data_IF_087766073376
#
_entry.id   IF_087766073376
#
_cell.length_a   1.000
_cell.length_b   1.000
_cell.length_c   1.000
_cell.angle_alpha   90.00
_cell.angle_beta   90.00
_cell.angle_gamma   90.00
#
_symmetry.space_group_name_H-M   'P 1'
#
loop_
_entity.id
_entity.type
_entity.pdbx_description
1 polymer ?
#
# COMPACT_ATOMS: atom_id res chain seq x y z
N UNK A 1 -17.84 -31.34 -49.33
CA UNK A 1 -18.25 -29.56 -49.07
C UNK A 1 -18.22 -29.58 -47.66
N UNK A 2 -16.75 -29.04 -46.97
CA UNK A 2 -17.09 -28.68 -45.47
C UNK A 2 -16.92 -27.03 -45.91
N UNK A 3 -18.07 -26.21 -45.32
CA UNK A 3 -18.20 -24.99 -45.37
C UNK A 3 -16.92 -24.47 -44.08
N UNK A 4 -16.17 -23.83 -44.50
CA UNK A 4 -15.35 -23.14 -43.52
C UNK A 4 -16.10 -21.86 -42.90
N UNK A 5 -16.72 -21.91 -41.71
CA UNK A 5 -17.33 -21.92 -40.96
C UNK A 5 -16.07 -20.74 -40.18
N UNK A 6 -15.74 -19.10 -40.50
CA UNK A 6 -14.56 -18.69 -39.74
C UNK A 6 -15.62 -17.91 -38.08
N UNK A 7 -14.80 -18.40 -37.19
CA UNK A 7 -14.93 -18.04 -35.68
C UNK A 7 -14.81 -16.42 -35.52
N UNK A 8 -16.17 -15.75 -35.29
CA UNK A 8 -15.89 -14.47 -35.44
C UNK A 8 -15.52 -13.63 -33.60
N UNK A 9 -14.98 -14.65 -32.36
CA UNK A 9 -14.72 -14.74 -31.04
C UNK A 9 -13.02 -13.89 -31.23
N UNK A 10 -12.99 -14.27 -31.88
CA UNK A 10 -11.42 -14.14 -31.84
C UNK A 10 -10.61 -12.58 -32.38
N UNK A 11 -11.08 -12.62 -33.37
CA UNK A 11 -11.27 -10.74 -34.16
C UNK A 11 -11.92 -10.00 -33.18
N UNK A 12 -12.66 -10.25 -31.96
CA UNK A 12 -13.07 -8.89 -31.10
C UNK A 12 -12.00 -9.29 -30.17
N UNK A 13 -11.58 -10.16 -29.61
CA UNK A 13 -10.31 -10.29 -28.85
C UNK A 13 -9.10 -9.30 -28.94
N UNK A 14 -8.89 -9.58 -30.52
CA UNK A 14 -7.93 -8.32 -31.31
C UNK A 14 -8.00 -7.39 -30.54
N UNK A 15 -9.06 -6.97 -31.23
CA UNK A 15 -9.84 -5.32 -31.65
C UNK A 15 -9.73 -4.67 -29.97
N UNK A 16 -10.03 -5.33 -28.99
CA UNK A 16 -10.02 -4.65 -27.60
C UNK A 16 -8.85 -4.97 -26.83
N UNK A 17 -7.88 -5.98 -27.22
CA UNK A 17 -6.26 -5.84 -27.34
C UNK A 17 -5.98 -4.55 -27.43
N UNK A 18 -6.10 -4.14 -28.60
CA UNK A 18 -5.28 -3.16 -29.71
C UNK A 18 -5.94 -1.97 -28.67
N UNK A 19 -6.89 -1.67 -28.58
CA UNK A 19 -7.53 -0.49 -27.98
C UNK A 19 -6.69 -0.20 -26.74
N UNK A 20 -6.94 -1.30 -25.77
CA UNK A 20 -6.33 -1.36 -24.88
C UNK A 20 -4.36 -1.07 -24.90
N UNK A 21 -3.69 -1.10 -25.88
CA UNK A 21 -3.00 -1.45 -25.63
C UNK A 21 -2.43 0.60 -26.40
N UNK A 22 -3.52 0.81 -27.45
CA UNK A 22 -3.05 2.10 -27.60
C UNK A 22 -3.52 3.25 -26.87
N UNK A 23 -4.32 3.14 -25.76
CA UNK A 23 -4.94 3.92 -24.42
C UNK A 23 -3.85 4.06 -23.55
N UNK A 24 -2.75 2.64 -23.57
CA UNK A 24 -1.50 2.57 -23.12
C UNK A 24 -0.24 3.40 -23.65
N UNK A 25 -0.17 3.72 -24.74
CA UNK A 25 1.02 4.47 -25.22
C UNK A 25 0.47 5.83 -25.51
N UNK A 26 -0.77 6.37 -25.81
CA UNK A 26 -1.30 7.11 -25.63
C UNK A 26 -0.79 8.10 -24.14
N UNK A 27 -0.91 7.41 -23.24
CA UNK A 27 -0.60 7.59 -21.96
C UNK A 27 0.77 8.20 -21.56
N UNK A 28 1.86 7.21 -21.97
CA UNK A 28 3.05 7.25 -22.16
C UNK A 28 3.79 8.48 -22.55
N UNK A 29 3.33 8.60 -24.18
CA UNK A 29 3.43 9.81 -24.65
C UNK A 29 2.97 11.50 -23.87
N UNK A 30 1.73 11.38 -23.21
CA UNK A 30 1.86 12.14 -22.85
C UNK A 30 2.48 12.40 -20.94
N UNK A 31 3.01 11.49 -20.94
CA UNK A 31 3.84 11.50 -19.45
C UNK A 31 5.10 11.68 -20.15
N UNK A 32 5.51 11.29 -21.43
CA UNK A 32 7.00 11.51 -22.02
C UNK A 32 7.08 13.37 -22.11
N UNK A 33 5.77 14.04 -22.48
CA UNK A 33 5.34 15.62 -22.83
C UNK A 33 5.52 16.11 -21.73
N UNK A 34 5.14 16.09 -20.62
CA UNK A 34 5.36 16.37 -18.97
C UNK A 34 6.56 16.32 -18.45
N UNK A 35 7.14 15.06 -18.84
CA UNK A 35 8.47 15.08 -18.32
C UNK A 35 9.66 15.68 -19.05
N UNK A 36 9.47 15.89 -20.12
CA UNK A 36 10.25 16.87 -20.82
C UNK A 36 10.10 18.22 -21.34
N UNK A 37 9.28 18.66 -20.43
CA UNK A 37 8.67 20.00 -20.31
C UNK A 37 8.54 20.61 -21.90
N UNK A 38 7.91 19.85 -23.07
CA UNK A 38 7.86 20.35 -24.48
C UNK A 38 6.49 21.49 -23.95
N UNK A 39 6.41 22.59 -25.11
CA UNK A 39 5.96 23.24 -25.02
C UNK A 39 4.22 23.21 -26.18
N UNK A 40 3.09 23.78 -26.25
CA UNK A 40 2.64 23.38 -27.42
C UNK A 40 2.76 23.60 -28.82
N UNK A 41 3.17 24.31 -28.87
CA UNK A 41 4.24 24.29 -30.44
C UNK A 41 4.92 23.13 -30.73
N UNK A 42 5.98 23.07 -29.95
CA UNK A 42 7.26 21.76 -29.87
C UNK A 42 6.30 20.59 -29.87
N UNK A 43 5.22 20.45 -28.85
CA UNK A 43 4.08 19.21 -29.02
C UNK A 43 3.80 18.80 -30.26
N UNK A 44 3.02 20.11 -30.73
CA UNK A 44 1.89 19.88 -32.10
C UNK A 44 3.36 19.52 -33.10
N UNK A 45 4.40 20.01 -33.62
CA UNK A 45 5.14 19.35 -34.35
C UNK A 45 6.37 18.21 -34.28
N UNK A 46 6.16 17.51 -32.98
CA UNK A 46 6.54 16.43 -32.51
C UNK A 46 5.36 15.50 -33.12
N UNK A 47 4.17 15.84 -32.73
CA UNK A 47 3.34 14.81 -33.04
C UNK A 47 2.57 14.57 -34.40
N UNK A 48 2.96 15.46 -35.34
CA UNK A 48 3.05 15.78 -36.73
C UNK A 48 3.84 15.14 -37.61
N UNK A 49 5.39 15.20 -37.00
CA UNK A 49 6.27 14.60 -37.07
C UNK A 49 6.42 13.19 -37.05
N UNK A 50 6.43 12.50 -36.02
CA UNK A 50 6.41 11.07 -35.35
C UNK A 50 5.09 10.03 -35.94
N UNK A 51 4.05 10.70 -35.54
CA UNK A 51 2.53 10.05 -35.34
C UNK A 51 1.88 10.41 -36.95
N UNK A 52 2.02 11.89 -37.85
CA UNK A 52 1.37 12.54 -38.70
C UNK A 52 -0.05 13.03 -38.44
N UNK A 53 -0.10 12.60 -37.01
CA UNK A 53 -2.01 13.64 -36.35
C UNK A 53 -1.75 14.86 -35.92
N UNK A 54 -2.83 15.70 -36.10
CA UNK A 54 -2.87 16.57 -35.03
C UNK A 54 -3.48 16.34 -33.24
N UNK A 55 -4.30 15.56 -33.50
CA UNK A 55 -4.76 14.70 -31.90
C UNK A 55 -4.50 13.31 -31.86
N UNK A 56 -3.16 12.77 -30.84
CA UNK A 56 -3.13 11.57 -30.23
C UNK A 56 -4.69 10.92 -29.55
N UNK A 57 -5.65 11.25 -30.29
CA UNK A 57 -6.77 10.06 -30.07
C UNK A 57 -6.71 9.22 -31.36
N UNK A 58 -6.29 9.65 -32.68
CA UNK A 58 -6.64 9.58 -33.95
C UNK A 58 -5.61 8.64 -34.25
N UNK A 59 -4.39 8.86 -33.48
CA UNK A 59 -2.75 8.14 -33.91
C UNK A 59 -3.03 6.66 -33.68
N UNK A 60 -2.43 5.80 -34.43
CA UNK A 60 -2.35 4.11 -34.43
C UNK A 60 -1.51 4.32 -33.41
N UNK A 61 -1.27 2.50 -33.49
CA UNK A 61 -0.12 2.04 -32.19
C UNK A 61 1.45 2.70 -32.86
N UNK A 62 1.17 2.07 -33.96
CA UNK A 62 2.84 2.57 -34.98
C UNK A 62 3.54 3.94 -34.52
N UNK A 63 2.51 4.59 -34.59
CA UNK A 63 2.79 6.67 -34.66
C UNK A 63 3.06 6.64 -33.14
N UNK A 64 2.58 5.73 -32.28
CA UNK A 64 2.30 6.48 -30.55
C UNK A 64 4.09 5.83 -30.30
N UNK A 65 4.66 4.39 -30.89
CA UNK A 65 5.25 3.74 -30.70
C UNK A 65 7.24 4.83 -31.04
N UNK A 66 6.33 5.23 -32.70
CA UNK A 66 7.70 6.15 -33.04
C UNK A 66 7.61 7.50 -32.06
N UNK A 67 6.46 7.88 -31.99
CA UNK A 67 6.63 8.98 -30.70
C UNK A 67 7.58 9.21 -29.52
N UNK A 68 7.24 7.49 -28.65
CA UNK A 68 7.87 7.03 -27.66
C UNK A 68 9.27 7.09 -27.94
N UNK A 69 9.74 6.13 -29.04
CA UNK A 69 10.93 5.86 -29.39
C UNK A 69 11.82 7.36 -29.54
N UNK A 70 10.84 8.50 -30.25
CA UNK A 70 11.65 9.93 -30.06
C UNK A 70 11.73 10.65 -28.97
N UNK A 71 10.72 10.39 -28.17
CA UNK A 71 10.83 10.94 -26.74
C UNK A 71 12.18 9.89 -26.21
N UNK A 72 12.41 9.01 -26.04
CA UNK A 72 13.16 8.12 -25.69
C UNK A 72 14.90 8.76 -26.27
N UNK A 73 14.87 8.89 -27.11
CA UNK A 73 16.05 10.06 -27.35
C UNK A 73 16.01 10.91 -26.93
N UNK A 74 15.39 11.76 -26.76
CA UNK A 74 15.47 13.07 -25.88
C UNK A 74 15.42 12.97 -24.77
N UNK A 75 15.67 11.58 -24.34
CA UNK A 75 15.93 11.32 -22.88
C UNK A 75 15.04 11.12 -22.12
N UNK A 76 13.79 10.80 -22.16
CA UNK A 76 12.77 10.08 -21.98
C UNK A 76 12.76 8.74 -21.20
N UNK A 77 12.71 8.20 -19.82
CA UNK A 77 13.33 7.14 -19.72
C UNK A 77 11.79 6.42 -18.84
N UNK A 78 11.66 5.69 -19.28
CA UNK A 78 10.36 5.01 -19.23
C UNK A 78 10.92 4.36 -18.01
N UNK A 79 10.45 4.93 -16.71
CA UNK A 79 10.26 4.70 -15.58
C UNK A 79 9.13 3.41 -15.13
N UNK A 80 9.52 2.19 -15.14
CA UNK A 80 8.73 1.00 -14.80
C UNK A 80 9.06 1.51 -13.25
N UNK A 81 7.82 1.58 -12.92
CA UNK A 81 7.96 1.89 -11.44
C UNK A 81 8.31 1.07 -10.59
N UNK A 82 9.92 0.75 -10.25
CA UNK A 82 10.49 0.21 -9.50
C UNK A 82 9.42 0.66 -8.24
N UNK A 83 9.01 -0.55 -7.82
CA UNK A 83 7.90 -0.23 -6.49
C UNK A 83 9.46 -0.44 -5.62
N UNK A 84 9.62 0.98 -5.54
CA UNK A 84 10.46 1.72 -4.42
C UNK A 84 9.70 1.85 -2.96
N UNK A 85 9.72 0.84 -2.19
CA UNK A 85 9.51 0.82 -0.78
C UNK A 85 8.54 1.51 -0.27
N UNK A 86 7.13 1.49 -0.86
CA UNK A 86 6.22 2.22 -0.44
C UNK A 86 4.90 2.67 -0.90
N UNK A 87 4.27 1.62 -0.76
CA UNK A 87 3.12 1.03 -1.07
C UNK A 87 3.10 -0.44 -0.74
N UNK A 88 3.18 -1.26 0.56
CA UNK A 88 2.55 -2.57 0.97
C UNK A 88 1.39 -2.88 -0.02
N UNK A 89 1.49 -3.66 -1.03
CA UNK A 89 0.20 -4.05 -1.62
C UNK A 89 -0.80 -4.45 0.07
N UNK A 90 -2.19 -4.26 -0.57
CA UNK A 90 -3.25 -4.53 0.88
C UNK A 90 -3.18 -6.01 1.00
N UNK A 91 -2.49 -5.71 2.12
CA UNK A 91 -2.81 -7.63 2.65
C UNK A 91 -4.71 -7.84 2.56
N UNK A 92 -5.04 -6.59 2.28
CA UNK A 92 -6.37 -6.40 2.51
C UNK A 92 -7.26 -6.96 1.47
N UNK A 93 -7.07 -8.44 0.82
CA UNK A 93 -7.22 -8.94 0.13
C UNK A 93 -8.86 -9.95 0.57
N UNK A 94 -8.45 -10.35 1.85
CA UNK A 94 -9.68 -11.22 2.60
C UNK A 94 -10.64 -10.41 3.66
N UNK A 95 -11.68 -10.78 4.20
CA UNK A 95 -11.97 -10.23 5.59
C UNK A 95 -11.05 -10.29 6.81
N UNK A 96 -10.44 -11.52 6.68
CA UNK A 96 -10.10 -12.19 8.24
C UNK A 96 -8.32 -11.18 8.11
N UNK A 97 -7.88 -10.71 6.80
CA UNK A 97 -6.54 -9.93 6.65
C UNK A 97 -6.62 -8.20 7.08
N UNK A 98 -8.23 -7.83 6.77
CA UNK A 98 -8.61 -6.80 7.05
C UNK A 98 -8.75 -6.28 8.56
N UNK A 99 -9.51 -7.64 8.85
CA UNK A 99 -9.41 -7.14 10.51
C UNK A 99 -8.12 -7.49 11.32
N UNK A 100 -7.48 -8.18 10.82
CA UNK A 100 -5.90 -8.29 11.42
C UNK A 100 -5.06 -6.24 11.32
N UNK A 101 -5.21 -6.24 9.85
CA UNK A 101 -4.68 -4.75 9.74
C UNK A 101 -5.57 -4.17 10.55
N UNK A 102 -6.81 -3.83 10.88
CA UNK A 102 -7.17 -2.99 12.05
C UNK A 102 -6.62 -2.77 12.92
N UNK A 103 -6.97 -4.07 13.33
CA UNK A 103 -6.15 -4.47 14.87
C UNK A 103 -5.00 -3.89 14.86
N UNK A 104 -4.16 -3.76 14.05
CA UNK A 104 -2.86 -3.59 14.14
C UNK A 104 -2.79 -1.71 14.08
N UNK A 105 -3.77 -1.12 13.43
CA UNK A 105 -3.56 0.42 13.09
C UNK A 105 -4.48 0.42 14.52
N UNK A 106 -5.18 -0.25 15.46
CA UNK A 106 -5.59 0.32 16.54
C UNK A 106 -4.36 0.64 17.82
N UNK A 107 -4.08 -0.68 17.62
CA UNK A 107 -2.76 -0.86 18.63
C UNK A 107 -1.25 0.20 18.09
N UNK A 108 -1.29 1.10 17.31
CA UNK A 108 -0.36 1.68 16.88
C UNK A 108 -0.58 3.13 16.71
N UNK A 109 -2.55 3.45 17.07
CA UNK A 109 -2.75 4.50 17.12
C UNK A 109 -3.05 4.93 18.81
N UNK A 110 -2.53 3.91 19.29
CA UNK A 110 -2.65 3.64 21.45
C UNK A 110 -1.51 3.59 21.54
N UNK A 111 -0.43 3.83 20.69
CA UNK A 111 0.99 3.77 20.85
C UNK A 111 1.81 2.43 21.56
N UNK A 112 1.05 1.50 21.27
CA UNK A 112 1.76 0.70 21.60
C UNK A 112 2.42 -0.04 20.55
N UNK A 113 1.88 0.00 19.93
CA UNK A 113 2.74 -0.41 17.94
C UNK A 113 3.62 0.39 17.46
N UNK A 114 5.09 0.82 17.44
CA UNK A 114 5.74 2.09 16.69
C UNK A 114 5.63 1.56 15.64
N UNK A 115 5.36 1.29 14.75
CA UNK A 115 5.19 1.24 13.23
C UNK A 115 4.22 0.70 12.26
N UNK A 116 3.09 1.61 12.09
CA UNK A 116 2.11 1.02 10.96
C UNK A 116 2.02 0.82 10.07
N UNK A 117 3.61 0.31 9.55
CA UNK A 117 3.81 -0.29 8.42
C UNK A 117 3.82 -2.13 8.08
N UNK A 118 2.71 -1.87 6.80
CA UNK A 118 2.68 -3.78 6.80
C UNK A 118 3.57 -4.95 6.87
N UNK A 119 4.76 -4.18 6.76
CA UNK A 119 5.99 -5.12 6.48
C UNK A 119 6.18 -5.49 8.44
N UNK A 120 6.15 -4.72 8.83
CA UNK A 120 6.06 -5.04 10.31
C UNK A 120 4.83 -5.69 10.62
N UNK A 121 3.38 -5.63 10.29
CA UNK A 121 2.63 -6.83 10.76
C UNK A 121 2.66 -8.03 10.41
N UNK A 122 3.30 -8.33 8.55
CA UNK A 122 3.61 -9.45 8.19
C UNK A 122 4.77 -9.82 9.06
N UNK A 123 5.87 -9.16 9.69
CA UNK A 123 7.08 -9.85 10.32
C UNK A 123 6.44 -10.73 11.64
N UNK A 124 5.05 -9.61 12.46
CA UNK A 124 4.50 -10.14 13.42
C UNK A 124 4.08 -11.60 13.38
N UNK A 125 2.96 -11.17 12.38
CA UNK A 125 2.09 -12.50 12.20
C UNK A 125 2.81 -13.35 11.90
N UNK A 126 3.77 -13.53 10.73
CA UNK A 126 4.37 -14.72 10.32
C UNK A 126 5.77 -14.99 11.49
N UNK A 127 5.78 -14.60 12.45
CA UNK A 127 7.02 -15.24 13.20
C UNK A 127 8.42 -14.91 13.01
N UNK A 128 8.36 -14.34 12.01
CA UNK A 128 10.08 -14.11 10.93
C UNK A 128 9.88 -12.80 10.73
N UNK A 129 11.56 -12.95 10.56
CA UNK A 129 12.36 -11.40 10.17
C UNK A 129 13.29 -11.55 8.74
N UNK A 130 12.11 -12.07 7.67
CA UNK A 130 12.78 -12.29 6.73
C UNK A 130 12.43 -11.24 5.88
N UNK A 131 13.13 -10.42 4.58
CA UNK A 131 12.92 -9.59 4.00
C UNK A 131 11.53 -9.59 3.02
N UNK A 132 10.82 -10.89 2.85
CA UNK A 132 9.92 -11.31 2.12
C UNK A 132 9.00 -11.39 2.59
N UNK A 133 8.47 -11.10 3.37
CA UNK A 133 7.48 -11.11 4.94
C UNK A 133 5.74 -10.90 3.81
N UNK A 134 5.94 -9.97 3.01
CA UNK A 134 4.29 -9.75 2.54
C UNK A 134 3.76 -11.23 2.19
N UNK A 135 4.70 -12.12 1.44
CA UNK A 135 3.94 -13.06 0.47
C UNK A 135 4.16 -14.40 1.59
N UNK A 136 4.14 -14.56 2.78
CA UNK A 136 4.03 -15.26 3.80
C UNK A 136 2.94 -15.16 4.70
N UNK A 137 2.17 -13.97 4.29
CA UNK A 137 0.43 -13.83 4.81
C UNK A 137 -0.12 -14.46 3.47
N UNK A 138 0.54 -14.16 2.11
CA UNK A 138 -0.22 -14.71 1.04
C UNK A 138 -0.49 -15.87 0.94
N UNK A 139 -0.03 -17.22 2.09
CA UNK A 139 0.17 -18.16 2.11
C UNK A 139 -0.95 -18.82 2.99
N UNK A 140 -0.92 -17.84 3.95
CA UNK A 140 -2.24 -18.51 5.18
C UNK A 140 -3.35 -19.38 5.00
N UNK A 141 -3.64 -19.98 5.36
CA UNK A 141 -4.63 -20.98 5.50
C UNK A 141 -6.21 -20.01 6.73
N UNK A 142 -7.20 -20.26 7.01
CA UNK A 142 -8.13 -19.68 7.28
C UNK A 142 -7.67 -19.83 9.02
N UNK A 143 -7.18 -21.01 9.06
CA UNK A 143 -6.65 -20.97 10.54
C UNK A 143 -5.66 -20.13 11.33
N UNK A 144 -4.35 -20.25 10.23
CA UNK A 144 -3.18 -19.25 10.28
C UNK A 144 -4.10 -18.00 10.90
N UNK A 145 -5.25 -17.49 10.45
CA UNK A 145 -5.31 -16.15 10.24
C UNK A 145 -6.05 -15.77 11.47
N UNK A 146 -7.21 -17.07 12.15
CA UNK A 146 -7.75 -16.89 13.34
C UNK A 146 -6.74 -16.94 14.66
N UNK A 147 -5.80 -17.92 14.78
CA UNK A 147 -4.59 -18.12 15.35
C UNK A 147 -4.04 -16.52 15.25
N UNK A 148 -3.58 -15.87 13.98
CA UNK A 148 -2.90 -14.72 14.39
C UNK A 148 -3.50 -13.44 15.05
N UNK A 149 -4.76 -13.19 14.62
CA UNK A 149 -6.08 -12.65 14.81
C UNK A 149 -6.10 -12.45 16.71
N UNK A 150 -6.02 -13.91 17.12
CA UNK A 150 -6.08 -13.83 18.57
C UNK A 150 -4.93 -14.15 19.34
N UNK A 151 -3.95 -14.27 18.47
CA UNK A 151 -2.63 -13.88 19.18
C UNK A 151 -2.42 -12.14 19.45
N UNK A 152 -2.87 -11.99 17.90
CA UNK A 152 -2.50 -10.10 18.65
C UNK A 152 -3.66 -9.49 19.63
N UNK A 153 -4.80 -10.07 19.43
CA UNK A 153 -5.32 -9.35 20.58
C UNK A 153 -5.16 -9.61 22.20
N UNK A 154 -4.33 -11.07 22.52
CA UNK A 154 -3.81 -11.47 23.61
C UNK A 154 -2.70 -10.75 23.77
N UNK A 155 -1.73 -10.59 22.95
CA UNK A 155 -0.64 -10.09 22.93
C UNK A 155 -0.96 -8.10 23.29
N UNK A 156 -2.47 -7.41 22.59
CA UNK A 156 -2.25 -6.22 22.86
C UNK A 156 -3.16 -6.03 24.50
N UNK A 157 -3.50 -6.93 24.67
CA UNK A 157 -4.56 -7.24 25.92
C UNK A 157 -3.75 -6.86 27.23
N UNK A 158 -2.58 -8.04 27.07
CA UNK A 158 -1.09 -8.00 28.22
C UNK A 158 -0.72 -6.64 27.87
N UNK A 159 -0.36 -6.26 26.83
CA UNK A 159 0.75 -4.94 26.50
C UNK A 159 -0.24 -3.21 27.41
N UNK A 160 -1.59 -3.64 27.28
CA UNK A 160 -2.23 -2.15 27.87
C UNK A 160 -2.28 -2.55 29.33
N UNK A 161 -2.33 -3.93 29.68
CA UNK A 161 -2.30 -4.34 31.50
C UNK A 161 -1.33 -3.91 31.83
N UNK A 162 0.09 -3.90 31.04
CA UNK A 162 1.23 -3.97 31.93
C UNK A 162 1.47 -2.28 31.93
N UNK A 163 0.72 -1.42 30.78
CA UNK A 163 1.32 -0.17 30.82
C UNK A 163 -0.24 0.61 31.85
N UNK A 164 0.28 1.97 31.12
CA UNK A 164 -0.45 3.38 31.90
C UNK A 164 -0.90 3.62 30.69
N UNK A 165 -2.21 4.64 30.43
CA UNK A 165 -2.95 5.07 29.77
C UNK A 165 -3.00 6.65 30.38
N UNK A 166 -2.41 7.68 29.35
CA UNK A 166 -2.26 8.97 29.85
C UNK A 166 -2.89 9.72 29.05
N UNK A 167 -3.79 11.03 28.93
CA UNK A 167 -3.75 11.87 27.97
C UNK A 167 -3.35 13.59 28.26
N UNK A 168 -1.87 13.10 28.95
CA UNK A 168 -1.06 14.16 29.05
C UNK A 168 -1.27 14.98 30.76
N UNK A 169 -2.77 14.86 31.01
CA UNK A 169 -2.96 15.56 32.19
C UNK A 169 -3.82 14.37 33.31
N UNK A 170 -4.66 13.55 32.52
CA UNK A 170 -5.07 12.40 33.40
C UNK A 170 -4.12 11.39 33.19
N UNK A 171 -4.32 10.59 34.35
CA UNK A 171 -3.64 9.24 34.19
C UNK A 171 -4.77 8.26 34.65
N UNK A 172 -4.70 7.34 33.80
CA UNK A 172 -5.48 6.12 34.27
C UNK A 172 -4.97 4.82 34.05
N UNK A 173 -6.00 3.64 35.16
CA UNK A 173 -5.25 2.36 34.99
C UNK A 173 -6.54 1.65 33.92
N UNK A 174 -6.52 1.11 32.74
CA UNK A 174 -7.26 0.48 32.18
C UNK A 174 -8.10 -0.25 32.73
N UNK A 175 -9.79 -0.45 32.94
CA UNK A 175 -10.66 -1.28 33.78
C UNK A 175 -10.35 -2.50 32.60
N UNK A 176 -10.82 -3.27 33.36
CA UNK A 176 -10.71 -5.33 32.65
C UNK A 176 -11.57 -4.99 31.69
N UNK A 177 -12.89 -4.05 31.60
CA UNK A 177 -13.46 -4.26 30.74
C UNK A 177 -13.45 -3.41 29.90
N UNK A 178 -12.58 -2.36 29.91
CA UNK A 178 -12.55 -1.35 28.70
C UNK A 178 -11.50 -1.71 27.85
N UNK A 179 -10.44 -3.02 28.18
CA UNK A 179 -9.86 -3.43 27.94
C UNK A 179 -9.97 -3.83 26.25
N UNK A 180 -11.88 -4.96 26.63
CA UNK A 180 -12.05 -4.86 25.48
C UNK A 180 -12.92 -4.39 24.55
N UNK A 181 -13.39 -3.27 24.88
CA UNK A 181 -13.64 -1.63 24.13
C UNK A 181 -12.30 -1.37 23.11
N UNK A 182 -10.97 -1.36 23.95
CA UNK A 182 -9.92 -0.99 23.29
C UNK A 182 -9.44 -1.79 21.82
N UNK A 183 -10.20 -2.52 21.96
CA UNK A 183 -9.74 -3.50 20.52
C UNK A 183 -10.67 -3.81 19.70
N UNK A 184 -11.57 -2.83 19.74
CA UNK A 184 -13.47 -3.59 18.76
C UNK A 184 -13.87 -2.11 18.02
N UNK A 185 -14.21 -1.12 19.28
CA UNK A 185 -15.38 -0.53 18.94
C UNK A 185 -15.30 1.06 18.93
N UNK A 186 -14.17 1.49 20.04
CA UNK A 186 -14.25 3.08 19.83
C UNK A 186 -13.03 3.34 20.20
N UNK A 187 -12.44 4.23 19.83
CA UNK A 187 -11.29 4.79 20.07
C UNK A 187 -11.15 5.55 22.07
N UNK A 188 -9.90 5.37 22.58
CA UNK A 188 -10.26 5.30 24.06
C UNK A 188 -9.57 6.74 24.02
N UNK A 189 -10.75 7.70 24.78
CA UNK A 189 -11.03 8.64 25.57
C UNK A 189 -10.43 8.82 26.96
N UNK A 190 -9.90 9.71 27.83
CA UNK A 190 -10.09 10.24 28.68
C UNK A 190 -12.04 10.54 29.63
N UNK A 191 -12.37 9.86 30.40
CA UNK A 191 -13.47 10.02 30.68
C UNK A 191 -14.12 11.32 31.37
N UNK A 192 -12.60 12.16 31.94
CA UNK A 192 -12.61 13.71 32.89
C UNK A 192 -12.84 14.71 31.89
N UNK A 193 -12.02 14.40 30.85
CA UNK A 193 -11.92 15.79 29.82
C UNK A 193 -12.16 15.09 27.90
N UNK A 194 -11.96 14.15 27.71
CA UNK A 194 -12.77 13.33 26.41
C UNK A 194 -11.26 13.52 25.40
N UNK A 195 -10.42 13.98 25.89
CA UNK A 195 -9.12 13.93 24.86
C UNK A 195 -8.56 12.15 24.74
N UNK A 196 -7.84 12.03 23.70
CA UNK A 196 -8.00 10.68 23.33
C UNK A 196 -6.46 10.20 24.27
N UNK A 197 -6.33 9.15 24.67
CA UNK A 197 -5.54 8.21 25.62
C UNK A 197 -4.50 7.69 24.71
N UNK A 198 -3.06 8.05 25.54
CA UNK A 198 -1.99 7.60 24.69
C UNK A 198 -2.00 6.51 25.96
N UNK A 199 -0.97 5.47 25.27
CA UNK A 199 -0.37 4.45 26.26
C UNK A 199 1.21 4.74 25.90
N UNK A 200 1.31 4.24 27.49
CA UNK A 200 2.61 4.65 27.90
C UNK A 200 3.16 3.18 29.03
N UNK A 201 4.32 2.70 28.38
CA UNK A 201 4.94 1.72 29.27
C UNK A 201 4.92 1.51 30.68
N UNK A 202 4.44 0.85 31.54
CA UNK A 202 4.96 1.08 32.98
C UNK A 202 6.52 0.66 32.98
N UNK A 203 7.18 1.64 33.43
CA UNK A 203 8.86 1.39 33.41
C UNK A 203 9.25 0.18 33.16
N UNK A 204 9.66 -0.16 32.16
CA UNK A 204 11.39 -0.96 32.12
C UNK A 204 12.53 0.25 32.42
N UNK A 205 12.67 0.16 33.58
CA UNK A 205 14.02 0.36 34.06
C UNK A 205 15.27 0.24 33.10
N UNK A 206 15.68 1.12 32.59
CA UNK A 206 17.42 1.10 32.34
C UNK A 206 17.95 -0.52 31.73
N UNK A 207 18.05 -0.62 30.71
CA UNK A 207 19.32 -1.39 29.92
C UNK A 207 20.05 -0.50 29.06
N UNK A 208 19.85 0.82 29.36
CA UNK A 208 21.05 1.65 28.94
C UNK A 208 22.16 2.00 30.16
N UNK A 209 22.73 0.76 29.62
CA UNK A 209 23.78 1.00 30.55
C UNK A 209 25.05 1.66 30.09
N UNK A 210 24.85 3.55 31.06
CA UNK A 210 26.37 3.85 30.58
C UNK A 210 27.22 3.57 30.05
N UNK A 211 27.57 4.03 28.69
CA UNK A 211 29.07 4.03 28.41
C UNK A 211 29.85 4.78 28.96
N UNK A 212 30.42 4.90 30.22
CA UNK A 212 31.04 5.93 30.59
C UNK A 212 32.33 6.19 30.08
N UNK A 213 32.33 6.80 29.29
CA UNK A 213 34.15 7.71 29.01
C UNK A 213 34.55 7.89 29.81
N UNK A 214 35.43 6.95 30.18
CA UNK A 214 36.62 7.49 31.20
C UNK A 214 37.90 6.78 30.04
#
# INVERSE_FOLDING_TARGET
MPTHQQHPAAQSQFAANQEAELKRLVKLCNVARSNLKWNDDEWAAIKRRCAGVDSLRDADIAGCERLLAHAKACGFKVQHKQQDGKKSRPIDRTDPARKLRKLWLRGHALGIIQSPEESALCSWASNSRSANVTALLEAFGPDDWDAAIERLKKWLYREIQQGRLSCGEHTGIVPREAATALIWERPVVCAECGKPMTWTPAHRESRRGTRRAG
#
